data_IF_292652950489
#
_entry.id   IF_292652950489
#
_cell.length_a   1.000
_cell.length_b   1.000
_cell.length_c   1.000
_cell.angle_alpha   90.00
_cell.angle_beta   90.00
_cell.angle_gamma   90.00
#
_symmetry.space_group_name_H-M   'P 1'
#
loop_
_entity.id
_entity.type
_entity.pdbx_description
1 polymer ?
#
# COMPACT_ATOMS: atom_id res chain seq x y z
N UNK A 1 3.34 6.48 -10.75
CA UNK A 1 3.88 7.33 -9.65
C UNK A 1 5.37 8.11 -10.24
N UNK A 2 5.28 9.32 -11.00
CA UNK A 2 6.26 9.97 -11.13
C UNK A 2 6.71 11.13 -10.24
N UNK A 3 8.04 11.29 -10.00
CA UNK A 3 8.22 12.31 -8.80
C UNK A 3 8.77 13.93 -9.69
N UNK A 4 8.04 14.85 -9.14
CA UNK A 4 8.48 16.17 -9.93
C UNK A 4 9.27 16.94 -9.21
N UNK A 5 9.05 17.16 -7.79
CA UNK A 5 9.97 18.05 -7.46
C UNK A 5 10.38 17.70 -5.90
N UNK A 6 11.97 17.90 -5.15
CA UNK A 6 11.66 17.08 -4.17
C UNK A 6 12.69 18.69 -3.10
N UNK A 7 11.98 18.91 -2.13
CA UNK A 7 12.72 20.18 -1.36
C UNK A 7 12.91 19.52 -0.03
N UNK A 8 14.20 19.85 0.91
CA UNK A 8 14.36 19.56 1.57
C UNK A 8 15.39 19.94 2.49
N UNK A 9 15.15 20.28 3.80
CA UNK A 9 16.21 21.24 5.11
C UNK A 9 16.89 20.98 6.15
N UNK A 10 17.63 20.17 6.38
CA UNK A 10 18.45 20.07 7.10
C UNK A 10 18.80 18.41 7.93
N UNK A 11 18.75 17.42 6.51
CA UNK A 11 18.33 16.10 6.52
C UNK A 11 19.83 15.36 6.59
N UNK A 12 19.85 14.44 7.68
CA UNK A 12 21.64 13.88 7.66
C UNK A 12 22.78 15.03 7.84
N UNK A 13 23.76 14.58 6.82
CA UNK A 13 24.52 15.11 6.52
C UNK A 13 24.78 16.53 5.70
N UNK A 14 23.18 17.18 4.85
CA UNK A 14 23.05 18.12 4.38
C UNK A 14 22.20 19.29 5.09
N UNK A 15 22.95 19.90 5.08
CA UNK A 15 22.56 21.44 6.34
C UNK A 15 22.16 22.28 5.37
N UNK A 16 21.02 23.59 5.42
CA UNK A 16 20.70 24.31 4.53
C UNK A 16 19.84 23.37 3.95
N UNK A 17 18.78 24.40 2.81
CA UNK A 17 17.82 23.86 1.99
C UNK A 17 18.03 23.63 0.35
N UNK A 18 17.95 22.60 0.12
CA UNK A 18 18.22 21.47 -1.07
C UNK A 18 16.91 21.41 -1.89
N UNK A 19 17.03 22.07 -3.01
CA UNK A 19 15.78 21.46 -4.42
C UNK A 19 16.52 20.69 -5.54
N UNK A 20 15.49 19.94 -5.96
CA UNK A 20 15.94 19.50 -6.66
C UNK A 20 14.49 18.66 -7.74
N UNK A 21 14.72 19.50 -9.14
CA UNK A 21 13.62 19.94 -10.13
C UNK A 21 13.56 18.91 -11.00
N UNK A 22 12.83 17.87 -10.54
CA UNK A 22 13.15 16.49 -12.11
C UNK A 22 12.52 17.02 -13.52
N UNK A 23 11.99 18.04 -12.99
CA UNK A 23 11.03 18.55 -14.34
C UNK A 23 12.24 19.10 -15.52
N UNK A 24 13.36 19.52 -14.81
CA UNK A 24 14.34 20.33 -15.68
C UNK A 24 14.67 19.30 -16.60
N UNK A 25 15.71 20.02 -17.91
CA UNK A 25 15.80 19.30 -18.71
C UNK A 25 16.56 18.36 -18.76
N UNK A 26 17.93 18.25 -17.36
CA UNK A 26 18.65 17.10 -17.51
C UNK A 26 18.01 15.87 -17.24
N UNK A 27 16.57 16.06 -16.61
CA UNK A 27 16.32 14.61 -16.00
C UNK A 27 15.20 14.20 -17.28
N UNK A 28 15.37 14.42 -18.71
CA UNK A 28 13.64 14.59 -19.26
C UNK A 28 14.22 12.80 -20.19
N UNK A 29 15.78 12.21 -20.16
CA UNK A 29 15.79 11.36 -20.39
C UNK A 29 15.11 9.67 -19.47
N UNK A 30 14.56 10.23 -18.14
CA UNK A 30 14.00 9.12 -17.51
C UNK A 30 15.01 8.75 -16.91
N UNK A 31 16.22 8.60 -17.13
CA UNK A 31 17.84 7.45 -16.83
C UNK A 31 18.64 8.34 -16.52
N UNK A 32 19.37 8.86 -14.89
CA UNK A 32 20.29 10.08 -14.30
C UNK A 32 20.71 9.03 -13.05
N UNK A 33 22.03 9.50 -13.37
CA UNK A 33 22.31 9.11 -12.20
C UNK A 33 23.63 10.29 -11.18
N UNK A 34 23.39 9.74 -9.82
CA UNK A 34 23.41 11.25 -8.73
C UNK A 34 25.03 10.57 -7.88
N UNK A 35 25.96 11.31 -8.56
CA UNK A 35 27.42 10.72 -8.58
C UNK A 35 27.78 11.50 -7.40
N UNK A 36 29.13 11.46 -6.74
CA UNK A 36 29.51 11.71 -5.75
C UNK A 36 30.46 11.05 -4.68
N UNK A 37 31.20 11.78 -3.88
CA UNK A 37 32.32 10.89 -3.06
C UNK A 37 31.23 10.29 -1.62
N UNK A 38 31.81 8.62 -1.02
CA UNK A 38 31.04 8.49 -0.09
C UNK A 38 30.84 9.38 1.14
N UNK A 39 29.91 9.12 1.75
CA UNK A 39 29.39 10.46 2.48
C UNK A 39 29.12 11.39 2.12
N UNK A 40 28.72 12.33 0.48
CA UNK A 40 28.24 13.48 -0.25
C UNK A 40 26.75 13.44 0.24
N UNK A 41 25.87 12.99 0.80
CA UNK A 41 24.94 12.77 1.16
C UNK A 41 23.95 12.15 0.14
N UNK A 42 24.34 11.71 -0.87
CA UNK A 42 23.29 10.88 -2.05
C UNK A 42 22.10 9.91 -1.65
N UNK A 43 22.41 9.25 -0.14
CA UNK A 43 21.36 8.45 -0.04
C UNK A 43 20.41 9.35 0.79
N UNK A 44 20.83 10.57 1.39
CA UNK A 44 20.09 11.48 2.27
C UNK A 44 18.81 11.77 0.97
N UNK A 45 18.66 11.97 -0.40
CA UNK A 45 18.17 11.82 -1.18
C UNK A 45 16.79 11.52 -1.24
N UNK A 46 17.29 10.18 -1.25
CA UNK A 46 16.38 8.68 -0.86
C UNK A 46 15.51 8.83 0.85
N UNK A 47 16.51 8.93 1.68
CA UNK A 47 15.69 9.19 2.71
C UNK A 47 14.99 10.37 2.72
N UNK A 48 15.13 11.24 2.53
CA UNK A 48 14.22 12.56 2.22
C UNK A 48 12.42 12.38 1.43
N UNK A 49 12.95 11.60 0.36
CA UNK A 49 11.96 10.88 -0.27
C UNK A 49 10.64 10.05 0.61
N UNK A 50 11.29 9.34 1.43
CA UNK A 50 10.84 8.14 1.91
C UNK A 50 9.98 9.05 3.25
N UNK A 51 10.81 10.20 3.67
CA UNK A 51 10.14 10.50 4.73
C UNK A 51 9.00 12.02 4.52
N UNK A 52 9.85 12.06 3.50
CA UNK A 52 7.78 13.40 2.91
C UNK A 52 6.95 12.39 2.77
N UNK A 53 7.03 11.25 2.18
CA UNK A 53 5.74 10.02 2.30
C UNK A 53 5.29 9.42 3.01
N UNK A 54 6.30 8.64 3.86
CA UNK A 54 5.77 8.00 4.76
C UNK A 54 6.25 8.24 6.30
N UNK A 55 6.99 9.43 6.38
CA UNK A 55 7.55 10.14 8.21
C UNK A 55 8.47 8.65 8.37
N UNK A 56 9.23 7.96 7.68
CA UNK A 56 9.81 7.14 7.63
C UNK A 56 11.38 6.92 7.10
N UNK A 57 12.71 6.61 7.01
CA UNK A 57 13.29 6.32 6.62
C UNK A 57 13.89 5.07 6.40
N UNK A 58 14.52 4.34 5.28
CA UNK A 58 14.81 3.02 5.07
C UNK A 58 16.45 2.51 6.14
N UNK A 59 16.87 3.36 7.05
CA UNK A 59 18.22 3.02 7.30
C UNK A 59 18.05 3.80 9.16
N UNK A 60 17.23 4.57 9.28
CA UNK A 60 16.85 5.08 10.50
C UNK A 60 15.57 5.03 11.29
N UNK A 61 15.34 4.27 12.24
CA UNK A 61 14.39 3.86 13.04
C UNK A 61 12.96 4.54 12.92
N UNK A 62 12.35 4.62 14.05
CA UNK A 62 11.08 5.92 14.32
C UNK A 62 11.74 7.37 14.64
N UNK A 63 11.03 7.77 13.88
CA UNK A 63 11.16 9.21 14.67
C UNK A 63 10.01 9.50 15.64
N UNK A 64 10.78 9.99 16.49
CA UNK A 64 9.39 10.50 17.61
C UNK A 64 10.29 11.87 18.42
N UNK A 65 9.53 12.22 19.25
CA UNK A 65 9.40 13.22 20.15
C UNK A 65 11.05 13.14 21.09
N UNK A 66 11.36 12.01 21.36
CA UNK A 66 12.43 11.67 22.40
C UNK A 66 13.91 11.49 21.16
N UNK A 67 13.73 10.77 20.00
CA UNK A 67 14.83 10.28 18.89
C UNK A 67 14.51 10.95 17.63
N UNK A 68 15.42 12.07 16.93
CA UNK A 68 15.32 12.34 15.76
C UNK A 68 16.68 12.28 15.34
N UNK A 69 17.01 11.12 14.59
CA UNK A 69 18.57 10.89 13.94
C UNK A 69 19.01 11.46 12.36
N UNK A 70 17.55 11.79 12.55
CA UNK A 70 17.50 12.22 10.49
C UNK A 70 17.69 13.94 10.64
N UNK A 71 17.52 14.70 11.77
CA UNK A 71 17.68 16.14 12.12
C UNK A 71 19.29 16.57 11.90
N UNK A 72 19.25 17.43 10.87
CA UNK A 72 21.48 17.34 11.10
C UNK A 72 21.46 17.78 12.30
N UNK A 73 22.57 17.22 12.86
CA UNK A 73 23.13 17.88 14.57
C UNK A 73 22.93 19.16 14.93
N UNK A 74 23.79 19.78 13.61
CA UNK A 74 23.54 21.78 13.70
C UNK A 74 22.50 22.84 13.49
N UNK A 75 21.25 21.59 13.52
CA UNK A 75 20.04 22.63 13.43
C UNK A 75 19.15 22.41 13.99
N UNK A 76 18.06 23.42 14.08
CA UNK A 76 17.10 23.39 15.33
C UNK A 76 15.83 22.83 14.04
N UNK A 77 15.94 22.62 13.13
CA UNK A 77 14.24 22.40 12.10
C UNK A 77 14.74 21.49 11.18
N UNK A 78 14.22 19.85 10.97
CA UNK A 78 14.65 19.65 9.38
C UNK A 78 13.13 19.59 8.76
N UNK A 79 13.22 19.59 7.35
CA UNK A 79 12.00 19.27 6.56
C UNK A 79 11.86 18.50 5.36
N UNK A 80 11.07 17.52 4.96
CA UNK A 80 11.14 17.38 3.76
C UNK A 80 9.47 17.76 2.92
N UNK A 81 9.61 17.54 1.39
CA UNK A 81 8.85 18.17 0.57
C UNK A 81 8.93 17.24 -0.26
N UNK A 82 7.84 16.47 -1.20
CA UNK A 82 7.92 15.76 -2.04
C UNK A 82 6.68 16.61 -3.22
N UNK A 83 6.94 17.13 -3.75
CA UNK A 83 5.75 16.78 -5.37
C UNK A 83 5.85 15.69 -5.83
N UNK A 84 4.80 15.08 -6.80
CA UNK A 84 4.58 13.80 -7.26
C UNK A 84 3.40 14.08 -8.24
N UNK A 85 3.41 12.95 -9.28
CA UNK A 85 1.78 12.83 -9.95
C UNK A 85 1.78 11.58 -10.15
N UNK A 86 0.27 10.97 -9.72
CA UNK A 86 -0.60 9.86 -10.34
C UNK A 86 -1.48 9.94 -11.42
N UNK A 87 -1.71 8.84 -11.74
CA UNK A 87 -3.40 8.83 -12.41
C UNK A 87 -4.65 10.04 -11.85
N UNK A 88 -4.54 9.69 -10.75
CA UNK A 88 -5.43 10.29 -9.75
C UNK A 88 -5.22 12.04 -9.58
N UNK A 89 -4.32 12.49 -9.91
CA UNK A 89 -3.20 13.76 -10.17
C UNK A 89 -2.30 14.01 -9.58
N UNK A 90 -1.86 15.70 -9.40
CA UNK A 90 -0.57 15.78 -8.54
C UNK A 90 -0.75 16.28 -7.29
N UNK A 91 0.06 15.40 -6.43
CA UNK A 91 0.37 16.25 -5.10
C UNK A 91 1.43 16.68 -4.43
N UNK A 92 1.07 17.14 -3.03
CA UNK A 92 2.48 17.33 -2.44
C UNK A 92 2.46 16.38 -0.86
N UNK A 93 3.45 15.97 -0.87
CA UNK A 93 3.64 14.95 0.44
C UNK A 93 3.94 15.96 1.31
N UNK A 94 4.25 16.65 2.70
CA UNK A 94 5.01 17.42 3.61
C UNK A 94 5.74 16.41 5.00
N UNK A 95 6.94 16.47 5.31
CA UNK A 95 6.94 16.15 6.61
C UNK A 95 8.15 17.45 7.28
N UNK A 96 7.85 17.40 8.19
CA UNK A 96 8.74 18.54 9.33
C UNK A 96 8.77 18.15 10.79
N UNK A 97 9.89 18.29 11.53
CA UNK A 97 9.99 18.26 13.29
C UNK A 97 10.92 19.75 13.19
N UNK A 98 10.75 20.34 14.43
CA UNK A 98 11.25 21.05 15.03
C UNK A 98 11.96 20.82 16.10
N UNK A 99 13.06 21.11 17.10
CA UNK A 99 13.43 20.80 18.60
C UNK A 99 12.82 22.11 19.21
N UNK A 100 12.40 21.41 20.50
CA UNK A 100 11.51 22.40 21.05
C UNK A 100 11.56 23.36 22.05
N UNK A 101 11.36 25.06 22.18
CA UNK A 101 11.93 25.70 23.04
C UNK A 101 13.53 25.78 24.04
N UNK A 102 12.78 24.40 25.05
CA UNK A 102 14.10 24.03 25.87
C UNK A 102 14.59 23.08 25.84
N UNK A 103 14.87 22.54 24.31
CA UNK A 103 15.51 21.35 23.79
C UNK A 103 17.30 21.04 24.35
N UNK A 104 18.06 22.35 24.81
CA UNK A 104 19.11 22.22 25.95
C UNK A 104 18.81 21.44 27.15
N UNK A 105 17.69 21.86 27.76
CA UNK A 105 17.14 20.89 28.93
C UNK A 105 16.30 19.90 28.83
N UNK A 106 15.72 19.73 27.69
CA UNK A 106 14.98 18.40 28.15
C UNK A 106 15.52 17.04 26.45
N UNK A 107 16.21 17.19 25.62
CA UNK A 107 16.67 16.68 24.82
C UNK A 107 15.38 16.19 24.01
N UNK A 108 14.35 16.98 24.48
CA UNK A 108 12.51 16.99 23.46
C UNK A 108 12.84 17.79 22.08
N UNK A 109 12.13 16.84 21.33
CA UNK A 109 11.71 17.27 20.09
C UNK A 109 10.22 17.66 19.67
N UNK A 110 10.01 18.49 18.83
CA UNK A 110 8.30 19.23 18.93
C UNK A 110 7.58 18.16 18.50
N UNK A 111 6.64 18.12 18.34
CA UNK A 111 5.36 17.45 17.12
C UNK A 111 5.88 17.21 15.87
N UNK A 112 5.56 16.08 15.15
CA UNK A 112 6.33 15.66 13.82
C UNK A 112 5.21 16.43 13.28
N UNK A 113 5.14 17.28 12.19
CA UNK A 113 4.26 17.83 11.41
C UNK A 113 4.38 17.04 9.83
N UNK A 114 3.00 16.40 9.52
CA UNK A 114 2.89 15.59 8.48
C UNK A 114 1.82 15.61 7.52
N UNK A 115 1.46 16.16 6.35
CA UNK A 115 0.28 16.92 5.43
C UNK A 115 0.71 16.48 3.97
N UNK A 116 -0.84 16.62 3.38
CA UNK A 116 -0.86 15.66 2.22
C UNK A 116 -1.97 17.29 1.44
N UNK A 117 -1.26 17.32 0.44
CA UNK A 117 -1.96 18.04 -0.25
C UNK A 117 -2.43 17.29 -1.69
N UNK A 118 -3.01 18.37 -2.47
CA UNK A 118 -3.38 17.91 -3.66
C UNK A 118 -3.89 19.33 -4.86
N UNK A 119 -2.90 19.12 -5.79
CA UNK A 119 -3.27 20.41 -6.62
C UNK A 119 -4.31 20.08 -7.33
N UNK A 120 -5.42 21.38 -7.27
CA UNK A 120 -6.24 21.17 -8.08
C UNK A 120 -6.83 23.12 -8.29
N UNK A 121 -7.26 23.61 -9.18
CA UNK A 121 -7.89 24.89 -9.13
C UNK A 121 -6.54 26.17 -9.28
N UNK A 122 -5.31 25.65 -9.63
CA UNK A 122 -4.26 26.81 -9.47
C UNK A 122 -3.79 26.04 -8.07
N UNK A 123 -4.11 26.09 -7.17
CA UNK A 123 -3.72 25.95 -5.68
C UNK A 123 -3.36 24.99 -4.98
N UNK A 124 -2.77 24.58 -3.94
CA UNK A 124 -2.70 23.31 -3.11
C UNK A 124 -3.82 23.18 -2.18
N UNK A 125 -4.58 22.31 -2.37
CA UNK A 125 -5.72 22.30 -1.34
C UNK A 125 -5.20 20.66 -0.19
N UNK A 126 -5.38 21.14 0.82
CA UNK A 126 -4.88 19.97 2.21
C UNK A 126 -6.25 18.84 2.36
N UNK A 127 -5.59 17.51 2.02
CA UNK A 127 -6.56 16.14 1.72
C UNK A 127 -6.73 15.61 3.21
N UNK A 128 -5.52 16.01 3.87
CA UNK A 128 -5.19 15.22 4.84
C UNK A 128 -5.59 16.09 6.39
N UNK A 129 -7.05 15.90 7.10
CA UNK A 129 -7.36 16.64 8.40
C UNK A 129 -6.19 16.44 9.05
N UNK A 130 -5.56 17.71 10.40
CA UNK A 130 -4.37 17.92 11.04
C UNK A 130 -3.38 17.53 10.44
N UNK A 131 -2.51 17.18 11.39
CA UNK A 131 -0.87 16.86 11.07
C UNK A 131 -0.29 15.73 11.45
N UNK A 132 -1.23 14.72 11.40
CA UNK A 132 -0.46 13.37 11.87
C UNK A 132 -0.66 12.39 11.12
N UNK A 133 0.71 11.82 11.69
CA UNK A 133 1.77 10.80 10.69
C UNK A 133 0.62 10.02 10.26
N UNK A 134 -0.15 9.34 10.58
CA UNK A 134 -0.99 7.99 10.71
C UNK A 134 -1.98 8.40 9.67
N UNK A 135 -2.36 9.57 9.60
CA UNK A 135 -3.72 9.70 8.23
C UNK A 135 -3.08 9.80 7.02
N UNK A 136 -1.73 10.64 7.24
CA UNK A 136 -1.32 10.73 5.99
C UNK A 136 -0.63 9.22 5.85
N UNK A 137 -0.27 8.52 5.86
CA UNK A 137 0.41 7.13 5.96
C UNK A 137 -0.50 6.56 4.59
N UNK A 138 -1.76 6.56 5.34
CA UNK A 138 -2.90 6.01 5.04
C UNK A 138 -3.97 6.42 3.24
N UNK A 139 -3.46 7.68 3.24
CA UNK A 139 -3.89 8.42 2.47
C UNK A 139 -2.15 8.22 0.90
N UNK A 140 -1.18 8.35 1.63
CA UNK A 140 -0.20 8.12 0.30
C UNK A 140 -0.21 6.88 -0.02
N UNK A 141 -1.00 5.71 1.11
CA UNK A 141 -1.10 4.36 0.57
C UNK A 141 -1.72 4.31 -0.51
N UNK A 142 -2.89 4.78 -0.31
CA UNK A 142 -4.32 4.64 -0.96
C UNK A 142 -3.82 5.26 -2.28
N UNK A 143 -3.73 6.55 -2.49
CA UNK A 143 -2.68 7.69 -3.98
C UNK A 143 -1.72 6.50 -4.43
N UNK A 144 -0.55 5.74 -3.59
CA UNK A 144 0.33 5.61 -4.96
C UNK A 144 0.45 3.55 -4.63
N UNK A 145 -0.45 3.60 -3.70
CA UNK A 145 -1.00 1.96 -4.02
C UNK A 145 0.01 1.26 -3.16
N UNK A 146 1.34 1.51 -2.88
CA UNK A 146 2.21 1.18 -1.85
C UNK A 146 2.24 1.38 -0.54
N UNK A 147 2.73 0.30 0.23
CA UNK A 147 2.92 0.94 1.78
C UNK A 147 4.45 0.70 2.07
N UNK A 148 4.91 0.97 3.04
CA UNK A 148 6.19 1.67 3.14
C UNK A 148 7.28 0.34 3.01
N UNK A 149 7.12 -0.66 3.46
CA UNK A 149 7.92 -1.55 3.12
C UNK A 149 7.70 -1.87 1.23
N UNK A 150 6.78 -1.95 0.87
CA UNK A 150 6.46 -2.12 -0.98
C UNK A 150 7.09 -1.01 -1.48
N UNK A 151 7.27 0.12 -1.26
CA UNK A 151 7.78 1.14 -1.67
C UNK A 151 9.28 0.95 -1.67
N UNK A 152 9.75 0.35 -0.49
CA UNK A 152 11.38 0.66 0.02
C UNK A 152 12.04 -0.94 -0.73
N UNK A 153 11.11 -1.67 -1.22
CA UNK A 153 11.44 -2.79 -1.67
C UNK A 153 11.42 -2.74 -3.77
N UNK A 154 10.81 -1.93 -3.68
CA UNK A 154 9.99 -1.62 -5.30
C UNK A 154 10.55 -0.36 -6.47
N UNK A 155 10.35 0.44 -5.55
CA UNK A 155 10.73 1.63 -6.57
C UNK A 155 12.70 2.42 -5.85
N UNK A 156 12.24 1.91 -4.26
CA UNK A 156 13.93 2.39 -3.52
C UNK A 156 14.81 0.97 -3.52
N UNK A 157 15.28 0.45 -4.58
CA UNK A 157 15.87 -0.55 -4.52
C UNK A 157 17.60 -0.17 -3.08
N UNK A 158 17.46 0.11 -1.96
CA UNK A 158 18.61 0.16 -1.27
C UNK A 158 19.58 -0.65 -1.38
N UNK A 159 21.04 -0.04 -1.05
CA UNK A 159 22.24 -0.94 -0.91
C UNK A 159 21.41 -2.30 0.17
N UNK A 160 21.07 -3.33 -0.80
CA UNK A 160 21.06 -4.40 -0.21
C UNK A 160 19.75 -4.99 -0.34
N UNK A 161 19.08 -4.39 -0.23
CA UNK A 161 17.32 -4.69 -1.01
C UNK A 161 17.61 -5.26 -1.97
N UNK A 162 18.02 -5.26 -3.31
CA UNK A 162 17.70 -5.77 -4.48
C UNK A 162 18.25 -7.08 -4.26
N UNK A 163 19.61 -7.69 -3.36
CA UNK A 163 20.07 -8.86 -3.34
C UNK A 163 18.81 -9.93 -2.53
N UNK A 164 18.20 -9.08 -1.38
CA UNK A 164 17.46 -9.59 -0.94
C UNK A 164 15.93 -10.24 -1.92
N UNK A 165 15.49 -9.10 -2.32
CA UNK A 165 14.53 -9.25 -3.50
C UNK A 165 14.77 -10.50 -4.31
N UNK A 166 16.02 -10.63 -5.35
CA UNK A 166 16.51 -11.36 -6.11
C UNK A 166 16.87 -12.94 -5.05
N UNK A 167 16.68 -13.08 -3.76
CA UNK A 167 17.20 -14.10 -2.82
C UNK A 167 15.64 -14.88 -2.23
N UNK A 168 14.81 -13.32 -2.55
CA UNK A 168 13.48 -13.86 -1.81
C UNK A 168 12.16 -14.81 -2.34
N UNK A 169 11.35 -15.42 -1.34
CA UNK A 169 10.82 -17.11 -2.51
C UNK A 169 9.43 -16.57 -3.60
N UNK A 170 9.87 -17.08 -4.55
CA UNK A 170 9.03 -17.16 -5.80
C UNK A 170 7.97 -16.45 -5.27
N UNK A 171 7.01 -16.66 -4.50
CA UNK A 171 5.66 -16.06 -4.66
C UNK A 171 5.56 -14.71 -3.81
N UNK A 172 6.54 -14.26 -2.71
CA UNK A 172 6.59 -12.83 -2.55
C UNK A 172 7.19 -12.05 -3.62
N UNK A 173 7.94 -12.89 -4.52
CA UNK A 173 8.85 -12.01 -5.95
C UNK A 173 7.23 -12.16 -6.65
N UNK A 174 6.43 -12.59 -6.78
CA UNK A 174 5.48 -12.28 -7.78
C UNK A 174 4.12 -11.42 -7.02
N UNK A 175 3.93 -11.26 -5.68
CA UNK A 175 2.85 -10.31 -4.97
C UNK A 175 3.96 -8.69 -4.96
N UNK A 176 5.20 -8.90 -5.05
CA UNK A 176 6.36 -7.93 -4.89
C UNK A 176 5.62 -7.04 -6.60
N UNK A 177 5.74 -7.66 -7.84
CA UNK A 177 5.58 -7.48 -9.19
C UNK A 177 4.31 -7.54 -9.14
N UNK A 178 3.35 -7.84 -8.89
CA UNK A 178 1.51 -7.69 -9.06
C UNK A 178 1.60 -6.28 -8.70
N UNK A 179 2.00 -5.91 -7.52
CA UNK A 179 1.57 -4.86 -6.36
C UNK A 179 2.24 -3.64 -7.63
N UNK A 180 3.34 -4.07 -8.25
CA UNK A 180 4.36 -2.48 -8.97
C UNK A 180 3.38 -2.58 -10.08
N UNK A 181 3.23 -3.49 -10.93
CA UNK A 181 2.67 -3.58 -12.35
C UNK A 181 0.65 -3.30 -11.95
N UNK A 182 -0.10 -2.87 -11.07
CA UNK A 182 -1.35 -3.11 -10.58
C UNK A 182 -2.04 -3.92 -10.91
N UNK A 183 -1.39 -5.68 -11.24
CA UNK A 183 -2.00 -6.48 -11.78
C UNK A 183 -2.32 -7.56 -10.94
N UNK A 184 -2.73 -7.26 -9.46
CA UNK A 184 -3.78 -7.16 -8.09
C UNK A 184 -4.86 -7.81 -8.50
N UNK A 185 -5.56 -7.48 -9.47
CA UNK A 185 -6.96 -6.94 -9.36
C UNK A 185 -7.18 -8.69 -10.74
N UNK A 186 -6.15 -8.95 -11.18
CA UNK A 186 -6.20 -10.65 -11.56
C UNK A 186 -6.00 -11.45 -10.55
N UNK A 187 -5.57 -11.59 -9.98
CA UNK A 187 -5.26 -12.27 -8.74
C UNK A 187 -6.30 -12.73 -7.96
N UNK A 188 -7.05 -11.32 -7.44
CA UNK A 188 -8.56 -11.37 -6.67
C UNK A 188 -9.67 -11.82 -7.54
N UNK A 189 -9.56 -11.82 -8.75
CA UNK A 189 -10.61 -12.07 -9.67
C UNK A 189 -10.65 -13.41 -9.40
N UNK A 190 -9.51 -14.21 -10.10
CA UNK A 190 -8.96 -15.75 -9.74
C UNK A 190 -9.82 -16.49 -8.85
N UNK A 191 -9.15 -15.73 -7.39
CA UNK A 191 -9.93 -16.17 -6.38
C UNK A 191 -11.19 -15.84 -5.81
N UNK A 192 -11.78 -15.24 -6.52
CA UNK A 192 -13.20 -15.04 -6.68
C UNK A 192 -13.47 -16.03 -7.10
N UNK A 193 -13.28 -16.35 -8.29
CA UNK A 193 -13.80 -17.15 -9.78
C UNK A 193 -13.95 -18.69 -9.03
N UNK A 194 -12.69 -19.10 -8.11
CA UNK A 194 -12.21 -19.75 -8.05
C UNK A 194 -13.51 -20.49 -6.67
N UNK A 195 -13.82 -19.58 -5.78
CA UNK A 195 -14.33 -19.71 -4.90
C UNK A 195 -15.90 -19.98 -5.12
N UNK A 196 -16.27 -19.51 -5.73
CA UNK A 196 -17.53 -19.56 -6.68
C UNK A 196 -17.76 -20.85 -7.09
N UNK A 197 -16.56 -21.19 -8.26
CA UNK A 197 -17.00 -22.45 -8.94
C UNK A 197 -17.00 -23.67 -7.57
N UNK A 198 -16.16 -23.69 -6.74
CA UNK A 198 -16.23 -24.80 -5.60
C UNK A 198 -17.48 -24.16 -4.90
N UNK A 199 -17.88 -23.33 -4.42
CA UNK A 199 -19.51 -23.22 -4.15
C UNK A 199 -20.23 -24.11 -5.21
N UNK A 200 -20.39 -23.82 -6.41
CA UNK A 200 -21.48 -24.20 -7.16
C UNK A 200 -21.03 -25.77 -7.23
N UNK A 201 -20.31 -26.53 -7.17
CA UNK A 201 -19.96 -28.13 -7.36
C UNK A 201 -20.04 -28.22 -6.38
N UNK A 202 -19.89 -28.09 -4.86
CA UNK A 202 -20.63 -28.72 -4.12
C UNK A 202 -22.73 -28.50 -4.23
N UNK A 203 -22.91 -27.06 -4.16
CA UNK A 203 -24.30 -27.72 -4.46
C UNK A 203 -24.92 -28.45 -5.51
N UNK A 204 -23.87 -28.25 -6.68
CA UNK A 204 -24.35 -29.29 -8.02
C UNK A 204 -24.22 -30.74 -6.77
N UNK A 205 -23.32 -31.26 -6.20
CA UNK A 205 -23.27 -32.56 -5.53
C UNK A 205 -23.98 -32.47 -4.78
N UNK A 206 -24.28 -31.63 -4.04
CA UNK A 206 -25.92 -31.73 -2.90
C UNK A 206 -26.67 -32.65 -3.49
N UNK A 207 -27.06 -31.76 -4.59
CA UNK A 207 -28.59 -31.84 -5.41
C UNK A 207 -28.65 -33.08 -5.72
N UNK A 208 -27.48 -33.39 -6.87
CA UNK A 208 -27.20 -34.80 -7.38
C UNK A 208 -27.19 -36.10 -6.34
N UNK A 209 -26.54 -35.71 -5.12
CA UNK A 209 -27.37 -36.60 -4.00
C UNK A 209 -28.40 -36.64 -3.98
N UNK A 210 -29.26 -35.59 -3.65
CA UNK A 210 -30.63 -35.46 -3.37
C UNK A 210 -31.17 -36.33 -4.45
N UNK A 211 -31.27 -35.93 -5.64
CA UNK A 211 -32.30 -36.97 -6.69
C UNK A 211 -31.70 -38.23 -6.57
N UNK A 212 -30.79 -38.96 -6.21
CA UNK A 212 -30.15 -40.05 -6.39
C UNK A 212 -30.67 -40.95 -4.98
N UNK A 213 -31.21 -40.14 -4.43
CA UNK A 213 -31.74 -40.37 -2.35
C UNK A 213 -33.09 -40.42 -2.85
N UNK A 214 -33.95 -39.67 -3.78
CA UNK A 214 -35.20 -39.73 -4.18
C UNK A 214 -36.00 -40.71 -5.21
N UNK A 215 -35.51 -41.86 -5.38
CA UNK A 215 -35.75 -43.03 -6.14
C UNK A 215 -37.47 -42.29 -6.93
N UNK A 216 -37.52 -42.06 -8.12
CA UNK A 216 -38.37 -41.63 -9.08
C UNK A 216 -39.16 -42.60 -9.12
N UNK A 217 -40.64 -43.35 -7.99
CA UNK A 217 -41.20 -44.76 -7.86
C UNK A 217 -41.37 -44.96 -9.52
N UNK A 218 -41.62 -46.02 -10.34
CA UNK A 218 -41.70 -46.30 -11.74
C UNK A 218 -43.41 -46.32 -11.24
N UNK A 219 -43.78 -45.24 -12.60
CA UNK A 219 -45.35 -45.81 -12.65
C UNK A 219 -46.08 -46.52 -12.63
N UNK A 220 -45.54 -47.84 -12.57
CA UNK A 220 -46.47 -49.04 -12.38
C UNK A 220 -46.24 -49.34 -10.97
N UNK A 221 -45.16 -49.12 -10.45
CA UNK A 221 -45.02 -49.21 -8.55
C UNK A 221 -45.94 -48.10 -8.03
N UNK A 222 -46.59 -47.08 -8.46
CA UNK A 222 -47.39 -46.03 -8.06
C UNK A 222 -48.87 -46.60 -8.22
N UNK A 223 -49.17 -47.25 -9.44
CA UNK A 223 -50.35 -47.66 -9.77
C UNK A 223 -50.95 -49.03 -8.71
N UNK A 224 -49.87 -49.77 -8.37
CA UNK A 224 -50.00 -50.47 -7.43
C UNK A 224 -50.37 -50.22 -6.00
N UNK A 225 -49.79 -49.02 -6.03
CA UNK A 225 -49.99 -48.62 -4.34
C UNK A 225 -51.06 -47.83 -4.25
N UNK A 226 -51.69 -47.36 -5.09
CA UNK A 226 -52.36 -46.44 -5.32
C UNK A 226 -54.11 -47.56 -5.22
N UNK A 227 -53.87 -48.97 -5.89
CA UNK A 227 -54.85 -49.60 -5.92
C UNK A 227 -54.96 -50.34 -4.44
N UNK A 228 -53.89 -50.56 -4.09
CA UNK A 228 -53.60 -51.26 -2.26
C UNK A 228 -54.43 -49.99 -1.69
N UNK A 229 -53.90 -48.75 -2.16
CA UNK A 229 -54.89 -48.28 -1.22
C UNK A 229 -56.46 -47.71 -1.31
N UNK A 230 -56.58 -47.71 -2.42
CA UNK A 230 -57.96 -47.89 -2.60
C UNK A 230 -58.86 -49.17 -1.86
N UNK A 231 -58.32 -50.45 -2.35
CA UNK A 231 -58.30 -51.06 -1.43
C UNK A 231 -58.50 -51.53 0.27
N UNK A 232 -57.55 -50.87 0.83
CA UNK A 232 -58.05 -50.41 1.93
C UNK A 232 -58.66 -49.61 2.66
N UNK A 233 -59.28 -48.22 1.81
CA UNK A 233 -59.80 -47.54 2.13
C UNK A 233 -61.32 -48.07 1.93
N UNK A 234 -61.75 -49.37 1.12
CA UNK A 234 -62.75 -49.42 0.64
C UNK A 234 -63.43 -50.81 2.27
N UNK A 235 -62.41 -51.42 2.50
CA UNK A 235 -62.13 -52.51 3.83
C UNK A 235 -62.63 -51.42 5.20
N UNK A 236 -61.95 -50.22 5.23
CA UNK A 236 -62.30 -49.39 6.10
C UNK A 236 -63.70 -48.77 6.44
N UNK A 237 -64.53 -49.16 5.55
CA UNK A 237 -65.48 -48.36 5.35
C UNK A 237 -66.83 -49.26 6.03
N UNK A 238 -66.51 -50.74 5.99
CA UNK A 238 -67.27 -52.06 6.60
C UNK A 238 -66.94 -51.90 7.96
#
# INVERSE_FOLDING_TARGET
MQILKLSFENINSLKGAWTIDFQAPDFRSGIFAIVGPTGSGKTTILDAICLALYGHTPRIGSITQNANEVMNRDSDSCRSSLEFQTLSGRYRATWSQKKQKNFDKTGKYGQVVSTMEKFGDGCWIPITEGSKVTSKKQEVQKIIGLSFDQFKRSVMLSQGDFAAFLKSKPNEKAQTLEQITGTQVYSLLSTKIYVLAEQQKKLFADKQREVELSPVLDDAVVQTKQEQLKGITEEAKV
#
